data_IF_609053352720
#
_entry.id   IF_609053352720
#
_cell.length_a   1.000
_cell.length_b   1.000
_cell.length_c   1.000
_cell.angle_alpha   90.00
_cell.angle_beta   90.00
_cell.angle_gamma   90.00
#
_symmetry.space_group_name_H-M   'P 1'
#
loop_
_entity.id
_entity.type
_entity.pdbx_description
1 polymer ?
#
# COMPACT_ATOMS: atom_id res chain seq x y z
N UNK A 1 46.31 -7.53 68.88
CA UNK A 1 47.71 -7.45 69.30
C UNK A 1 48.19 -6.69 68.28
N UNK A 2 48.89 -5.45 68.43
CA UNK A 2 49.55 -4.72 66.76
C UNK A 2 49.81 -5.02 65.60
N UNK A 3 49.61 -3.74 64.98
CA UNK A 3 50.27 -2.75 64.57
C UNK A 3 50.61 -2.19 63.26
N UNK A 4 49.70 -1.26 62.55
CA UNK A 4 51.00 -0.29 61.83
C UNK A 4 50.64 -0.22 60.69
N UNK A 5 50.23 1.60 60.00
CA UNK A 5 51.12 2.45 59.31
C UNK A 5 51.26 2.06 58.01
N UNK A 6 51.18 2.79 56.97
CA UNK A 6 51.36 3.82 56.17
C UNK A 6 50.10 5.13 55.21
N UNK A 7 49.71 5.79 54.94
CA UNK A 7 49.90 6.76 54.75
C UNK A 7 50.09 7.07 53.44
N UNK A 8 49.59 7.43 52.66
CA UNK A 8 49.56 8.74 51.39
C UNK A 8 48.72 9.48 51.12
N UNK A 9 49.44 10.85 51.88
CA UNK A 9 48.36 11.77 51.63
C UNK A 9 48.44 12.33 50.23
N UNK A 10 47.66 13.01 49.17
CA UNK A 10 47.96 13.59 48.12
C UNK A 10 46.91 14.47 48.03
N UNK A 11 46.35 15.73 48.54
CA UNK A 11 45.63 17.08 47.97
C UNK A 11 44.61 17.16 47.10
N UNK A 12 43.47 17.19 47.63
CA UNK A 12 42.03 18.08 47.01
C UNK A 12 42.38 19.00 46.79
N UNK A 13 43.08 19.39 44.92
CA UNK A 13 42.91 20.90 44.67
C UNK A 13 41.27 20.70 43.92
N UNK A 14 40.61 21.61 44.23
CA UNK A 14 39.70 22.68 43.58
C UNK A 14 39.87 22.98 42.76
N UNK A 15 39.53 22.94 41.56
CA UNK A 15 39.11 24.00 40.36
C UNK A 15 37.60 23.87 39.99
N UNK A 16 36.93 25.24 40.24
CA UNK A 16 35.51 25.37 39.44
C UNK A 16 36.16 25.84 38.06
N UNK A 17 35.73 25.80 37.03
CA UNK A 17 35.39 26.38 36.25
C UNK A 17 35.30 25.17 34.51
N UNK A 18 34.55 25.07 34.36
CA UNK A 18 34.05 25.21 32.87
C UNK A 18 32.12 24.71 32.61
N UNK A 19 31.40 26.08 32.57
CA UNK A 19 30.22 26.25 32.53
C UNK A 19 30.48 26.54 30.79
N UNK A 20 31.13 26.00 29.80
CA UNK A 20 31.10 25.44 28.55
C UNK A 20 29.60 25.87 28.11
N UNK A 21 29.65 26.43 27.54
CA UNK A 21 28.19 26.99 26.54
C UNK A 21 27.97 25.79 25.77
N UNK A 22 26.54 25.16 26.26
CA UNK A 22 25.62 24.39 25.57
C UNK A 22 25.32 25.21 23.88
N UNK A 23 25.85 24.66 22.92
CA UNK A 23 25.49 24.70 21.62
C UNK A 23 24.42 24.29 21.61
N UNK A 24 23.59 26.00 21.73
CA UNK A 24 21.84 26.30 21.29
C UNK A 24 21.38 25.56 20.36
N UNK A 25 21.92 26.35 19.13
CA UNK A 25 22.09 25.14 17.59
C UNK A 25 22.45 24.59 17.52
N UNK A 26 21.62 23.13 17.79
CA UNK A 26 22.37 21.79 16.73
C UNK A 26 23.04 21.85 15.13
N UNK A 27 24.37 21.67 15.48
CA UNK A 27 25.14 22.02 14.18
C UNK A 27 24.45 21.33 12.81
N UNK A 28 24.92 22.30 11.70
CA UNK A 28 23.78 21.74 10.47
C UNK A 28 24.24 20.27 10.15
N UNK A 29 25.03 19.43 10.54
CA UNK A 29 25.62 17.93 10.44
C UNK A 29 24.75 17.44 10.83
N UNK A 30 24.31 17.13 12.25
CA UNK A 30 23.25 17.04 13.00
C UNK A 30 21.56 17.14 12.51
N UNK A 31 21.36 18.47 12.19
CA UNK A 31 20.35 18.61 11.73
C UNK A 31 19.97 17.24 10.68
N UNK A 32 21.15 17.53 9.24
CA UNK A 32 20.77 16.79 8.46
C UNK A 32 21.14 15.31 8.62
N UNK A 33 21.87 15.14 9.31
CA UNK A 33 21.52 13.61 10.11
C UNK A 33 20.58 13.04 10.75
N UNK A 34 19.44 13.92 11.56
CA UNK A 34 18.35 13.85 11.91
C UNK A 34 17.22 13.66 10.88
N UNK A 35 17.09 15.13 10.40
CA UNK A 35 16.50 14.88 9.32
C UNK A 35 16.49 13.31 7.62
N UNK A 36 17.91 13.18 7.92
CA UNK A 36 17.66 12.05 7.05
C UNK A 36 17.29 10.48 7.91
N UNK A 37 17.56 10.55 8.86
CA UNK A 37 16.98 9.28 9.80
C UNK A 37 15.47 9.20 9.81
N UNK A 38 14.73 10.29 9.50
CA UNK A 38 13.29 10.58 10.26
C UNK A 38 12.83 10.07 8.29
N UNK A 39 13.38 10.50 7.16
CA UNK A 39 13.46 10.88 5.70
C UNK A 39 13.36 9.01 5.21
N UNK A 40 14.57 8.66 5.61
CA UNK A 40 14.76 6.71 6.00
C UNK A 40 13.44 6.44 5.96
N UNK A 41 12.91 6.57 7.20
CA UNK A 41 12.48 5.73 8.03
C UNK A 41 10.64 6.04 7.61
N UNK A 42 10.30 7.40 6.87
CA UNK A 42 9.12 7.33 6.94
C UNK A 42 9.15 6.56 5.15
N UNK A 43 10.14 6.08 4.51
CA UNK A 43 10.26 5.58 3.27
C UNK A 43 9.88 4.17 3.27
N UNK A 44 11.03 3.38 5.01
CA UNK A 44 11.01 1.93 5.27
C UNK A 44 9.36 1.66 5.74
N UNK A 45 8.19 2.92 5.73
CA UNK A 45 6.69 2.45 6.01
C UNK A 45 6.31 1.76 4.57
N UNK A 46 6.61 2.43 3.98
CA UNK A 46 6.22 2.29 2.18
C UNK A 46 6.61 1.64 1.35
N UNK A 47 8.13 0.76 1.22
CA UNK A 47 8.98 0.68 0.64
C UNK A 47 8.59 -0.56 -0.51
N UNK A 48 8.07 -1.81 0.36
CA UNK A 48 7.28 -2.72 0.10
C UNK A 48 5.82 -2.30 -1.13
N UNK A 49 5.40 -1.23 -1.02
CA UNK A 49 4.04 -0.82 -1.34
C UNK A 49 4.17 0.38 -2.44
N UNK A 50 5.38 0.57 -2.59
CA UNK A 50 5.73 1.29 -4.27
C UNK A 50 4.73 0.49 -5.29
N UNK A 51 5.53 -0.84 -5.43
CA UNK A 51 4.76 -2.03 -6.80
C UNK A 51 3.43 -2.54 -5.93
N UNK A 52 2.71 -2.15 -5.27
CA UNK A 52 1.00 -3.24 -4.72
C UNK A 52 0.44 -2.02 -4.59
N UNK A 53 1.00 -0.75 -4.56
CA UNK A 53 -0.23 0.46 -3.95
C UNK A 53 0.10 1.48 -5.24
N UNK A 54 1.11 2.31 -4.88
CA UNK A 54 1.13 3.33 -5.54
C UNK A 54 1.84 3.12 -7.05
N UNK A 55 2.06 2.06 -7.70
CA UNK A 55 2.77 2.48 -9.14
C UNK A 55 1.28 1.99 -10.07
N UNK A 56 0.47 0.70 -9.25
CA UNK A 56 -1.11 0.37 -9.67
C UNK A 56 -1.40 1.36 -9.66
N UNK A 57 -1.63 2.04 -8.72
CA UNK A 57 -3.02 3.13 -8.76
C UNK A 57 -2.74 4.61 -9.72
N UNK A 58 -2.11 4.87 -9.39
CA UNK A 58 -1.11 5.77 -10.50
C UNK A 58 -1.90 5.26 -12.17
N UNK A 59 -1.21 4.18 -12.27
CA UNK A 59 -1.78 4.08 -13.29
C UNK A 59 -3.04 3.61 -14.13
N UNK A 60 -3.67 2.98 -12.66
CA UNK A 60 -5.46 3.06 -12.72
C UNK A 60 -5.79 4.01 -12.75
N UNK A 61 -5.51 5.19 -12.24
CA UNK A 61 -5.98 6.68 -12.01
C UNK A 61 -5.95 7.25 -13.59
N UNK A 62 -4.72 7.07 -13.92
CA UNK A 62 -4.62 7.65 -15.45
C UNK A 62 -4.97 6.96 -16.74
N UNK A 63 -5.27 5.56 -16.68
CA UNK A 63 -5.73 5.11 -17.65
C UNK A 63 -7.14 5.25 -17.78
N UNK A 64 -7.83 5.47 -16.09
CA UNK A 64 -8.83 5.62 -16.33
C UNK A 64 -9.29 7.17 -17.23
N UNK A 65 -8.61 7.87 -16.38
CA UNK A 65 -9.01 9.59 -16.81
C UNK A 65 -8.81 9.93 -18.63
N UNK A 66 -7.79 8.96 -18.71
CA UNK A 66 -6.98 9.16 -20.28
C UNK A 66 -7.80 8.48 -20.96
N UNK A 67 -8.87 7.46 -21.15
CA UNK A 67 -9.56 6.45 -22.01
C UNK A 67 -10.95 7.40 -22.34
N UNK A 68 -11.49 8.41 -21.38
CA UNK A 68 -13.04 9.43 -21.90
C UNK A 68 -13.68 8.57 -21.85
N UNK A 69 -14.10 7.26 -21.30
CA UNK A 69 -15.19 6.88 -21.32
C UNK A 69 -15.89 6.57 -19.69
N UNK A 70 -15.11 7.16 -18.45
CA UNK A 70 -15.74 7.16 -17.42
C UNK A 70 -15.91 8.14 -16.60
N UNK A 71 -15.91 9.40 -17.49
CA UNK A 71 -16.22 11.14 -16.76
C UNK A 71 -17.36 11.39 -17.86
N UNK A 72 -18.20 11.90 -17.30
CA UNK A 72 -19.80 12.48 -18.12
C UNK A 72 -19.37 13.52 -18.66
N UNK A 73 -18.64 14.57 -18.77
CA UNK A 73 -18.03 15.49 -19.59
C UNK A 73 -17.02 15.03 -20.61
N UNK A 74 -16.76 16.16 -21.39
CA UNK A 74 -15.58 15.80 -22.19
C UNK A 74 -14.04 15.52 -21.50
N UNK A 75 -13.89 14.25 -21.98
CA UNK A 75 -12.24 13.53 -21.62
C UNK A 75 -11.05 14.59 -21.48
N UNK A 76 -10.96 14.96 -20.25
CA UNK A 76 -9.37 15.66 -19.79
C UNK A 76 -8.28 15.87 -21.19
N UNK A 77 -8.04 16.95 -21.25
CA UNK A 77 -6.75 16.43 -22.51
C UNK A 77 -5.51 15.91 -21.48
N UNK A 78 -5.02 15.33 -22.73
CA UNK A 78 -3.66 14.03 -21.81
C UNK A 78 -2.61 14.73 -21.14
N UNK A 79 -2.40 16.19 -21.52
CA UNK A 79 -1.54 17.45 -21.02
C UNK A 79 -2.11 17.55 -19.65
N UNK A 80 -3.66 17.80 -19.56
CA UNK A 80 -4.31 18.06 -18.34
C UNK A 80 -4.20 16.92 -17.15
N UNK A 81 -4.31 15.70 -17.66
CA UNK A 81 -4.46 14.44 -16.95
C UNK A 81 -2.97 14.01 -16.58
N UNK A 82 -1.61 14.41 -17.31
CA UNK A 82 -0.29 14.12 -16.87
C UNK A 82 0.11 15.44 -16.23
N UNK A 83 -0.22 16.22 -16.10
CA UNK A 83 0.34 17.70 -15.27
C UNK A 83 -0.50 17.29 -13.63
N UNK A 84 -1.23 16.63 -13.78
CA UNK A 84 -2.32 15.69 -11.91
C UNK A 84 -1.20 14.81 -11.64
N UNK A 85 -0.19 14.17 -12.04
CA UNK A 85 0.51 12.97 -11.74
C UNK A 85 1.05 13.43 -10.26
N UNK A 86 2.05 14.42 -10.13
CA UNK A 86 2.44 14.84 -8.35
C UNK A 86 1.20 15.09 -7.80
N UNK A 87 0.05 15.41 -7.96
CA UNK A 87 -0.82 15.32 -7.22
C UNK A 87 -1.34 14.24 -6.63
N UNK A 88 -1.76 13.08 -7.60
CA UNK A 88 -1.97 11.63 -7.49
C UNK A 88 -0.91 10.52 -6.46
N UNK A 89 0.40 11.22 -6.58
CA UNK A 89 0.89 10.60 -5.71
C UNK A 89 1.34 11.19 -4.53
N UNK A 90 1.35 12.51 -4.20
CA UNK A 90 1.12 12.89 -3.16
C UNK A 90 -0.06 11.93 -2.21
N UNK A 91 -1.29 12.75 -3.07
CA UNK A 91 -2.57 12.06 -1.85
C UNK A 91 -2.26 10.46 -2.08
N UNK A 92 -2.39 9.54 -2.91
CA UNK A 92 -1.91 8.28 -2.78
C UNK A 92 -1.10 7.79 -1.65
N UNK A 93 0.47 8.41 -1.80
CA UNK A 93 1.58 8.22 -0.55
C UNK A 93 0.74 8.43 0.77
N UNK A 94 0.20 9.64 0.82
CA UNK A 94 -0.56 10.08 2.09
C UNK A 94 -1.42 9.19 2.79
N UNK A 95 -2.64 8.47 2.16
CA UNK A 95 -3.53 7.90 2.73
C UNK A 95 -2.64 6.69 2.51
N UNK A 96 -1.94 6.09 1.72
CA UNK A 96 -1.25 4.76 1.80
C UNK A 96 -0.59 5.07 3.50
N UNK A 97 0.45 5.54 4.07
CA UNK A 97 1.00 6.06 4.60
C UNK A 97 0.85 6.36 6.34
N UNK A 98 -0.85 6.39 6.18
CA UNK A 98 -1.55 6.54 7.26
C UNK A 98 -1.94 4.66 7.39
N UNK A 99 -2.18 4.02 5.96
CA UNK A 99 -2.70 2.62 6.38
C UNK A 99 -1.63 2.05 6.67
N UNK A 100 -0.32 2.17 6.12
CA UNK A 100 0.88 0.97 6.50
C UNK A 100 1.50 1.30 8.23
N UNK A 101 1.14 2.95 8.48
CA UNK A 101 1.70 3.07 10.18
C UNK A 101 0.31 2.44 10.82
N UNK A 102 -0.93 2.69 10.63
CA UNK A 102 -1.74 1.70 11.30
C UNK A 102 -1.88 0.29 11.20
N UNK A 103 -1.47 -0.70 10.29
CA UNK A 103 -1.12 -1.49 9.72
C UNK A 103 0.28 -2.24 10.97
N UNK A 104 1.67 -1.69 10.65
CA UNK A 104 2.62 -2.10 11.70
C UNK A 104 2.62 -2.18 13.02
N UNK A 105 1.81 -0.62 13.33
CA UNK A 105 1.88 -0.56 15.00
C UNK A 105 1.64 -1.24 16.16
N UNK A 106 0.87 -2.26 15.73
CA UNK A 106 -0.09 -3.26 16.84
C UNK A 106 1.34 -4.73 17.09
N UNK A 107 1.25 -4.88 18.89
CA UNK A 107 2.01 -5.96 18.69
C UNK A 107 2.08 -7.13 18.16
N UNK A 108 1.08 -7.52 17.54
CA UNK A 108 1.06 -9.10 16.55
C UNK A 108 1.71 -8.11 15.09
N UNK A 109 1.11 -6.95 14.50
CA UNK A 109 1.69 -6.85 13.85
C UNK A 109 2.78 -6.54 13.43
N UNK A 110 3.93 -6.21 14.78
CA UNK A 110 5.27 -6.34 14.91
C UNK A 110 5.81 -8.10 14.87
N UNK A 111 5.10 -8.99 15.35
CA UNK A 111 5.34 -10.23 15.30
C UNK A 111 5.71 -10.62 14.26
N UNK A 112 4.14 -10.53 13.30
CA UNK A 112 4.31 -11.04 11.59
C UNK A 112 5.43 -10.52 11.33
N UNK A 113 5.75 -8.87 11.48
CA UNK A 113 6.69 -8.60 9.88
C UNK A 113 8.22 -8.69 10.72
N UNK A 114 8.66 -9.06 12.06
CA UNK A 114 10.02 -9.70 12.29
C UNK A 114 10.17 -10.88 11.40
N UNK A 115 8.78 -12.00 10.77
CA UNK A 115 9.18 -12.79 10.09
C UNK A 115 9.14 -12.62 8.65
N UNK A 116 8.57 -11.77 8.16
CA UNK A 116 8.15 -11.41 6.62
C UNK A 116 8.47 -9.99 5.97
N UNK A 117 8.99 -9.02 7.38
CA UNK A 117 9.56 -7.60 6.72
C UNK A 117 10.50 -7.09 7.65
N UNK A 118 11.70 -7.72 8.37
CA UNK A 118 12.59 -7.36 9.44
C UNK A 118 12.57 -6.19 9.34
N UNK A 119 13.28 -5.64 8.09
CA UNK A 119 13.92 -4.17 7.61
C UNK A 119 12.61 -2.75 8.24
N UNK A 120 11.54 -3.30 8.38
CA UNK A 120 10.49 -2.39 8.97
C UNK A 120 10.70 -1.21 9.88
N UNK A 121 10.13 0.16 10.30
CA UNK A 121 10.70 0.91 11.46
C UNK A 121 10.43 0.26 12.52
N UNK A 122 9.04 -0.60 12.73
CA UNK A 122 9.01 -1.28 14.36
C UNK A 122 9.80 -2.70 14.42
N UNK A 123 9.93 -3.47 13.56
CA UNK A 123 10.54 -4.85 14.27
C UNK A 123 12.05 -4.52 13.89
N UNK A 124 12.45 -3.52 13.10
CA UNK A 124 14.07 -2.98 13.14
C UNK A 124 14.63 -1.63 14.25
N UNK A 125 13.34 -1.62 15.24
CA UNK A 125 13.59 -1.08 16.30
C UNK A 125 13.91 0.62 16.10
N UNK A 126 13.84 0.86 15.04
CA UNK A 126 13.97 2.72 14.71
C UNK A 126 12.79 3.59 15.01
N UNK A 127 11.96 2.89 15.39
CA UNK A 127 10.15 3.65 15.57
C UNK A 127 9.67 3.02 16.88
N UNK A 128 9.69 3.37 18.49
CA UNK A 128 8.89 2.46 19.19
C UNK A 128 7.23 3.03 18.78
N UNK A 129 6.22 1.76 19.07
CA UNK A 129 5.09 1.50 18.83
C UNK A 129 3.94 2.79 19.49
N UNK A 130 4.67 3.22 20.56
CA UNK A 130 4.04 4.64 20.54
C UNK A 130 4.26 5.62 19.90
N UNK A 131 5.31 6.12 19.58
CA UNK A 131 5.53 6.54 18.48
C UNK A 131 5.15 6.53 17.23
N UNK A 132 4.59 5.17 16.61
CA UNK A 132 3.84 5.07 15.96
C UNK A 132 2.32 5.48 16.01
N UNK A 133 1.93 5.04 16.93
CA UNK A 133 0.49 5.40 17.34
C UNK A 133 0.33 7.00 17.56
N UNK A 134 0.87 8.20 18.13
CA UNK A 134 1.56 9.34 17.54
C UNK A 134 1.50 9.51 15.99
N UNK A 135 2.40 9.02 15.38
CA UNK A 135 2.51 9.48 13.90
C UNK A 135 1.22 9.11 13.04
N UNK A 136 0.53 7.97 13.54
CA UNK A 136 -0.58 7.69 12.93
C UNK A 136 -2.07 8.99 13.28
N UNK A 137 -1.70 9.65 13.91
CA UNK A 137 -2.96 10.33 14.98
C UNK A 137 -2.47 11.78 14.33
N UNK A 138 -1.57 12.16 13.99
CA UNK A 138 -0.82 13.32 12.94
C UNK A 138 -1.50 13.22 11.72
N UNK A 139 -1.30 11.85 11.52
CA UNK A 139 -1.26 11.64 9.79
C UNK A 139 -2.85 11.93 9.53
N UNK A 140 -3.80 11.58 10.51
CA UNK A 140 -5.20 11.43 10.38
C UNK A 140 -5.71 12.88 10.02
N UNK A 141 -5.27 14.68 10.66
CA UNK A 141 -5.84 15.53 9.98
C UNK A 141 -5.34 16.03 8.52
N UNK A 142 -4.00 15.46 8.86
CA UNK A 142 -2.81 15.68 7.47
C UNK A 142 -3.92 15.29 6.22
N UNK A 143 -3.88 14.26 5.70
CA UNK A 143 -4.42 13.25 5.13
C UNK A 143 -5.72 13.76 4.66
N UNK A 144 -7.38 14.02 5.82
CA UNK A 144 -8.30 14.78 5.13
C UNK A 144 -8.29 16.38 5.07
N UNK A 145 -7.49 17.15 5.42
CA UNK A 145 -6.96 18.27 4.70
C UNK A 145 -6.29 17.89 3.11
N UNK A 146 -5.46 17.01 2.88
CA UNK A 146 -4.97 17.14 1.59
C UNK A 146 -6.52 16.34 1.10
N UNK A 147 -7.43 15.54 1.28
CA UNK A 147 -8.19 15.03 0.27
C UNK A 147 -9.19 15.85 0.29
N UNK A 148 -9.46 17.02 1.44
CA UNK A 148 -10.61 18.20 1.16
C UNK A 148 -10.27 19.04 -0.34
N UNK A 149 -8.94 19.42 -0.09
CA UNK A 149 -8.12 20.39 -0.95
C UNK A 149 -8.14 19.33 -2.25
N UNK A 150 -8.04 17.94 -2.83
CA UNK A 150 -8.48 17.38 -3.74
C UNK A 150 -9.97 16.60 -4.05
N UNK A 151 -10.49 16.84 -3.49
CA UNK A 151 -12.16 16.48 -3.67
C UNK A 151 -12.37 14.98 -3.45
N UNK A 152 -11.97 14.94 -2.43
CA UNK A 152 -11.17 12.82 -2.28
C UNK A 152 -11.79 12.41 -0.21
N UNK A 153 -11.95 13.90 -0.02
CA UNK A 153 -12.55 13.76 1.39
C UNK A 153 -13.12 12.14 2.01
N UNK A 154 -14.42 12.33 1.03
CA UNK A 154 -15.28 11.09 1.14
C UNK A 154 -14.56 9.62 1.15
N UNK A 155 -13.71 9.68 0.19
CA UNK A 155 -13.03 8.19 -0.14
C UNK A 155 -11.79 8.24 0.87
N UNK A 156 -11.50 9.10 1.66
CA UNK A 156 -10.38 9.12 2.39
C UNK A 156 -11.19 8.90 3.76
N UNK A 157 -12.09 8.95 4.22
CA UNK A 157 -12.59 8.97 5.32
C UNK A 157 -13.35 7.48 5.12
N UNK A 158 -13.89 7.05 4.05
CA UNK A 158 -14.10 5.32 4.11
C UNK A 158 -12.40 4.60 4.22
N UNK A 159 -11.72 5.40 3.54
CA UNK A 159 -10.66 4.25 4.02
C UNK A 159 -9.98 4.47 5.34
N UNK A 160 -10.06 5.57 6.10
CA UNK A 160 -9.79 5.92 7.44
C UNK A 160 -10.77 4.54 8.16
N UNK A 161 -11.80 4.53 8.32
CA UNK A 161 -12.98 3.69 8.80
C UNK A 161 -12.60 1.82 8.25
N UNK A 162 -12.51 1.67 7.35
CA UNK A 162 -11.80 0.80 6.38
C UNK A 162 -10.25 0.02 7.45
N UNK A 163 -10.02 1.07 7.56
CA UNK A 163 -8.20 1.04 7.98
C UNK A 163 -8.59 0.44 9.77
N UNK A 164 -9.52 1.02 10.31
CA UNK A 164 -9.24 1.23 11.83
C UNK A 164 -10.41 -0.58 11.74
N UNK A 165 -11.20 -0.95 10.76
CA UNK A 165 -11.66 -2.17 10.88
C UNK A 165 -10.95 -3.50 10.86
N UNK A 166 -9.84 -2.62 9.59
CA UNK A 166 -9.21 -3.95 9.73
C UNK A 166 -8.08 -4.46 10.48
N UNK A 167 -7.59 -3.01 11.34
CA UNK A 167 -6.08 -3.53 12.21
C UNK A 167 -6.82 -3.47 13.28
N UNK A 168 -7.58 -2.72 13.69
CA UNK A 168 -7.76 -2.28 15.45
C UNK A 168 -9.25 -3.11 15.97
N UNK A 169 -10.25 -3.52 14.94
CA UNK A 169 -11.34 -3.96 15.25
C UNK A 169 -11.02 -5.84 14.42
N UNK A 170 -9.71 -6.18 14.29
CA UNK A 170 -9.13 -7.50 13.88
C UNK A 170 -9.94 -8.28 12.24
N UNK A 171 -10.76 -7.20 11.61
CA UNK A 171 -11.65 -7.16 10.45
C UNK A 171 -10.04 -8.11 9.60
N UNK A 172 -8.55 -7.77 9.93
CA UNK A 172 -7.49 -9.06 9.01
C UNK A 172 -7.48 -9.89 9.49
N UNK A 173 -7.51 -10.23 10.83
CA UNK A 173 -7.15 -11.49 11.45
C UNK A 173 -8.29 -12.27 12.02
N UNK A 174 -9.27 -12.08 11.93
CA UNK A 174 -10.79 -12.86 12.31
C UNK A 174 -11.28 -13.88 11.29
N UNK A 175 -10.76 -13.24 9.88
CA UNK A 175 -11.88 -13.84 8.54
C UNK A 175 -10.83 -13.37 7.42
N UNK A 176 -10.94 -14.26 6.78
CA UNK A 176 -10.30 -14.15 5.46
C UNK A 176 -11.28 -13.65 4.79
N UNK A 177 -12.41 -13.59 4.59
CA UNK A 177 -13.40 -13.01 3.99
C UNK A 177 -13.57 -11.17 3.83
N UNK A 178 -13.93 -11.09 5.97
CA UNK A 178 -13.71 -9.78 6.26
C UNK A 178 -12.16 -8.96 5.63
N UNK A 179 -11.35 -9.94 5.62
CA UNK A 179 -9.27 -9.72 5.49
C UNK A 179 -10.18 -8.64 3.85
N UNK A 180 -10.28 -9.94 3.10
CA UNK A 180 -10.54 -9.83 1.53
C UNK A 180 -11.35 -8.63 0.85
N UNK A 181 -12.30 -8.61 1.87
CA UNK A 181 -13.10 -7.16 1.56
C UNK A 181 -12.70 -5.82 1.73
N UNK A 182 -11.93 -6.38 2.97
CA UNK A 182 -11.30 -4.60 3.25
C UNK A 182 -10.12 -4.37 2.54
N UNK A 183 -9.28 -5.34 1.98
CA UNK A 183 -8.39 -5.26 0.97
C UNK A 183 -9.24 -4.52 -0.32
N UNK A 184 -10.18 -4.92 -1.02
CA UNK A 184 -11.01 -4.89 -1.42
C UNK A 184 -11.74 -3.31 -1.91
N UNK A 185 -12.04 -3.10 -0.51
CA UNK A 185 -12.62 -1.71 -0.31
C UNK A 185 -11.11 -1.08 -0.59
N UNK A 186 -10.20 -0.75 0.20
CA UNK A 186 -8.74 -0.07 0.42
C UNK A 186 -8.22 0.15 -1.19
N UNK A 187 -8.07 -0.66 -1.63
CA UNK A 187 -7.82 -0.90 -2.99
C UNK A 187 -8.75 -0.10 -4.10
N UNK A 188 -10.00 -0.15 -3.99
CA UNK A 188 -10.72 -0.10 -4.89
C UNK A 188 -11.08 2.06 -4.50
N UNK A 189 -11.05 2.35 -3.12
CA UNK A 189 -10.51 3.73 -2.91
C UNK A 189 -9.48 4.47 -3.17
N UNK A 190 -8.06 3.64 -3.18
CA UNK A 190 -7.34 4.33 -3.72
C UNK A 190 -6.96 4.52 -5.13
N UNK A 191 -8.02 3.46 -5.77
CA UNK A 191 -8.08 3.77 -7.07
C UNK A 191 -9.19 4.69 -7.63
N UNK A 192 -10.30 4.90 -7.10
CA UNK A 192 -11.74 5.77 -7.35
C UNK A 192 -10.77 7.08 -7.06
N UNK A 193 -9.85 7.40 -5.91
CA UNK A 193 -9.33 8.47 -5.55
C UNK A 193 -8.46 8.70 -6.63
N UNK A 194 -7.27 8.16 -6.55
CA UNK A 194 -6.40 8.07 -8.70
C UNK A 194 -7.32 8.88 -9.52
N UNK A 195 -8.21 8.14 -9.66
CA UNK A 195 -9.21 8.45 -10.97
C UNK A 195 -10.15 10.01 -10.74
N UNK A 196 -10.62 10.30 -9.32
CA UNK A 196 -11.09 11.57 -9.37
C UNK A 196 -10.10 12.69 -9.38
N UNK A 197 -8.75 12.93 -8.73
CA UNK A 197 -7.69 13.64 -9.21
C UNK A 197 -7.31 13.57 -9.86
N UNK A 198 -7.33 12.63 -11.30
CA UNK A 198 -6.62 12.49 -12.42
C UNK A 198 -7.74 13.44 -13.54
N UNK A 199 -8.97 13.24 -13.21
CA UNK A 199 -10.65 13.91 -13.47
C UNK A 199 -10.46 15.18 -13.79
N UNK A 200 -9.74 15.70 -12.64
CA UNK A 200 -9.59 17.21 -13.11
C UNK A 200 -10.13 17.88 -12.19
N UNK A 201 -11.81 17.11 -11.64
CA UNK A 201 -13.31 17.92 -11.23
C UNK A 201 -14.50 17.69 -12.15
N UNK A 202 -13.71 16.94 -13.42
CA UNK A 202 -15.00 16.30 -14.24
C UNK A 202 -15.80 15.44 -13.59
N UNK A 203 -17.06 14.83 -13.43
CA UNK A 203 -17.68 14.10 -12.81
C UNK A 203 -18.01 12.34 -13.42
N UNK A 204 -17.94 11.80 -12.44
CA UNK A 204 -17.78 10.30 -12.88
C UNK A 204 -18.74 9.39 -13.42
N UNK A 205 -18.88 9.24 -13.97
CA UNK A 205 -19.80 8.60 -14.90
C UNK A 205 -20.95 7.20 -14.31
N UNK A 206 -21.68 6.68 -14.60
CA UNK A 206 -21.84 5.40 -14.31
C UNK A 206 -21.37 3.84 -14.59
N UNK A 207 -20.21 4.16 -15.75
CA UNK A 207 -19.16 3.43 -16.48
C UNK A 207 -17.94 2.69 -15.04
N UNK A 208 -17.81 4.37 -14.63
CA UNK A 208 -17.06 4.23 -13.70
C UNK A 208 -16.90 3.43 -12.41
N UNK A 209 -18.29 4.01 -11.85
CA UNK A 209 -18.58 2.90 -10.89
C UNK A 209 -19.04 1.72 -10.97
N UNK A 210 -19.38 0.85 -11.82
CA UNK A 210 -19.45 -0.12 -12.72
C UNK A 210 -18.26 -0.88 -12.72
N UNK A 211 -17.04 0.11 -12.87
CA UNK A 211 -15.45 -0.58 -13.53
C UNK A 211 -14.98 -0.55 -11.73
N UNK A 212 -15.37 -0.01 -11.06
CA UNK A 212 -14.82 0.11 -9.63
C UNK A 212 -15.72 -1.46 -8.68
N UNK A 213 -16.65 -1.67 -9.25
CA UNK A 213 -17.29 -2.47 -8.35
C UNK A 213 -17.34 -4.40 -8.56
N UNK A 214 -16.71 -4.32 -10.40
CA UNK A 214 -15.51 -5.27 -10.56
C UNK A 214 -14.61 -5.46 -10.19
N UNK A 215 -13.81 -4.37 -10.35
CA UNK A 215 -12.27 -4.52 -9.43
C UNK A 215 -12.34 -4.77 -8.29
N UNK A 216 -13.42 -4.40 -7.96
CA UNK A 216 -13.80 -4.30 -6.12
C UNK A 216 -13.84 -6.11 -5.96
N UNK A 217 -14.87 -6.55 -6.85
CA UNK A 217 -14.88 -8.60 -7.06
C UNK A 217 -13.59 -8.92 -7.22
N UNK A 218 -13.12 -8.13 -8.06
CA UNK A 218 -11.83 -9.20 -8.90
C UNK A 218 -10.90 -9.36 -7.68
N UNK A 219 -10.70 -8.40 -7.26
CA UNK A 219 -9.47 -7.84 -5.92
C UNK A 219 -10.12 -8.75 -4.36
N UNK A 220 -11.02 -8.78 -4.11
CA UNK A 220 -11.91 -9.43 -2.96
C UNK A 220 -11.71 -11.09 -3.36
N UNK A 221 -11.91 -11.61 -4.71
CA UNK A 221 -11.50 -12.73 -5.28
C UNK A 221 -10.46 -13.17 -5.52
N UNK A 222 -9.21 -12.56 -5.10
CA UNK A 222 -7.88 -12.87 -5.69
C UNK A 222 -6.75 -12.07 -5.13
N UNK A 223 -7.14 -11.64 -3.79
CA UNK A 223 -6.09 -10.88 -3.18
C UNK A 223 -5.79 -11.70 -2.35
N UNK A 224 -6.00 -12.74 -1.88
CA UNK A 224 -5.54 -14.47 -0.72
C UNK A 224 -4.50 -14.54 -1.78
N UNK A 225 -4.07 -14.20 -2.80
CA UNK A 225 -2.69 -14.75 -3.67
C UNK A 225 -1.74 -13.93 -2.50
N UNK A 226 -1.35 -13.05 -2.61
CA UNK A 226 -0.62 -12.72 -1.22
C UNK A 226 -0.31 -13.12 0.21
N UNK A 227 -1.34 -14.10 0.63
CA UNK A 227 -1.48 -14.63 2.00
C UNK A 227 -0.48 -15.95 1.96
N UNK A 228 -0.21 -17.09 0.43
CA UNK A 228 0.52 -18.00 0.68
C UNK A 228 1.74 -17.19 0.76
N UNK A 229 2.44 -16.19 0.20
CA UNK A 229 3.42 -15.86 0.27
C UNK A 229 4.43 -15.30 1.97
N UNK A 230 3.04 -14.65 2.91
CA UNK A 230 3.12 -14.36 4.19
C UNK A 230 2.57 -15.89 5.49
N UNK A 231 2.10 -16.98 4.87
CA UNK A 231 2.04 -17.78 5.44
C UNK A 231 2.52 -18.01 7.56
N UNK A 232 3.67 -17.74 7.04
CA UNK A 232 4.70 -17.53 8.32
C UNK A 232 4.08 -16.66 9.80
N UNK A 233 4.57 -15.42 8.95
CA UNK A 233 3.93 -13.86 9.48
C UNK A 233 2.32 -14.10 9.68
N UNK A 234 1.30 -14.60 8.91
CA UNK A 234 0.00 -14.97 8.98
C UNK A 234 -0.19 -15.31 10.96
N UNK A 235 0.75 -16.72 10.77
CA UNK A 235 0.68 -17.77 11.46
C UNK A 235 0.89 -17.37 12.81
N UNK A 236 2.34 -16.84 12.75
CA UNK A 236 2.71 -15.82 14.33
C UNK A 236 1.65 -14.85 14.66
N UNK A 237 1.08 -14.02 13.83
CA UNK A 237 -0.02 -13.25 14.21
C UNK A 237 -1.57 -13.80 14.72
N UNK A 238 -1.55 -14.90 14.25
CA UNK A 238 -2.82 -15.87 14.53
C UNK A 238 -4.13 -15.55 13.70
N UNK A 239 -3.69 -15.02 12.55
CA UNK A 239 -4.46 -14.75 11.13
C UNK A 239 -5.18 -15.97 10.90
N UNK A 240 -6.55 -15.73 10.31
CA UNK A 240 -7.43 -16.89 9.67
C UNK A 240 -7.52 -16.39 8.46
N UNK A 241 -6.33 -16.86 7.62
CA UNK A 241 -6.40 -16.74 5.93
C UNK A 241 -6.50 -17.91 5.32
N UNK A 242 -6.79 -17.66 4.37
CA UNK A 242 -7.32 -19.06 3.39
C UNK A 242 -6.45 -19.89 3.13
N UNK A 243 -5.08 -19.77 3.17
CA UNK A 243 -3.99 -21.22 3.20
C UNK A 243 -4.01 -21.84 4.81
N UNK A 244 -3.95 -21.18 5.63
CA UNK A 244 -4.15 -21.50 7.28
C UNK A 244 -5.41 -22.18 7.84
N UNK A 245 -6.62 -21.75 7.17
CA UNK A 245 -8.13 -22.62 7.15
C UNK A 245 -8.07 -23.84 6.36
N UNK A 246 -7.68 -23.54 5.14
CA UNK A 246 -8.20 -24.59 3.85
C UNK A 246 -6.99 -25.28 3.31
N UNK A 247 -6.03 -24.93 3.91
CA UNK A 247 -4.61 -25.31 3.23
C UNK A 247 -4.42 -24.51 2.10
N UNK A 248 -3.33 -24.90 1.37
CA UNK A 248 -2.55 -24.06 0.36
C UNK A 248 -3.07 -24.63 -1.09
N UNK A 249 -3.88 -25.97 -1.15
CA UNK A 249 -4.13 -26.62 -2.31
C UNK A 249 -5.44 -25.62 -2.91
N UNK A 250 -6.58 -25.68 -2.13
CA UNK A 250 -7.55 -24.77 -2.08
C UNK A 250 -7.45 -23.31 -2.46
N UNK A 251 -7.15 -22.80 -1.67
CA UNK A 251 -6.20 -21.23 -2.05
C UNK A 251 -5.76 -21.40 -3.39
N UNK A 252 -4.90 -21.84 -3.56
CA UNK A 252 -4.16 -22.16 -5.10
C UNK A 252 -5.15 -21.92 -6.40
N UNK A 253 -6.06 -23.21 -6.12
CA UNK A 253 -7.02 -23.88 -7.46
C UNK A 253 -8.34 -22.41 -7.09
N UNK A 254 -8.68 -21.80 -5.93
CA UNK A 254 -9.37 -20.30 -5.90
C UNK A 254 -8.74 -19.43 -6.59
N UNK A 255 -7.74 -19.22 -6.56
CA UNK A 255 -6.63 -18.06 -7.26
C UNK A 255 -6.60 -18.17 -8.62
N UNK A 256 -6.78 -19.63 -9.35
CA UNK A 256 -6.57 -19.89 -10.69
C UNK A 256 -7.87 -19.67 -11.39
N UNK A 257 -9.01 -20.15 -10.43
CA UNK A 257 -10.11 -19.82 -11.43
C UNK A 257 -10.68 -18.54 -11.28
N UNK A 258 -10.49 -18.08 -10.20
CA UNK A 258 -10.82 -16.43 -9.98
C UNK A 258 -10.28 -15.43 -10.95
N UNK A 259 -8.92 -15.52 -11.10
CA UNK A 259 -8.04 -15.19 -12.16
C UNK A 259 -8.52 -15.15 -13.41
N UNK A 260 -8.47 -16.67 -14.16
CA UNK A 260 -8.92 -17.15 -15.14
C UNK A 260 -10.17 -16.52 -15.61
N UNK A 261 -11.82 -16.00 -14.42
CA UNK A 261 -12.58 -15.92 -15.02
C UNK A 261 -12.52 -13.96 -15.06
N UNK A 262 -11.60 -13.25 -13.88
CA UNK A 262 -11.46 -11.95 -14.48
C UNK A 262 -11.03 -11.44 -15.47
N UNK A 263 -9.92 -12.07 -15.73
CA UNK A 263 -9.03 -12.20 -17.57
C UNK A 263 -10.18 -12.05 -18.91
N UNK A 264 -11.47 -12.87 -18.67
CA UNK A 264 -12.03 -12.75 -19.91
C UNK A 264 -13.42 -11.94 -19.37
N UNK A 265 -13.56 -12.01 -17.89
CA UNK A 265 -15.22 -10.62 -17.77
C UNK A 265 -14.59 -9.17 -17.71
N UNK A 266 -13.34 -8.75 -17.51
CA UNK A 266 -12.91 -7.38 -17.49
C UNK A 266 -13.16 -7.28 -18.90
N UNK A 267 -12.51 -7.73 -19.62
CA UNK A 267 -12.65 -7.00 -21.07
C UNK A 267 -13.51 -7.04 -22.04
N UNK A 268 -14.34 -8.24 -21.33
CA UNK A 268 -15.62 -8.08 -21.99
C UNK A 268 -16.62 -7.20 -21.77
N UNK A 269 -16.34 -6.37 -20.05
CA UNK A 269 -17.19 -5.55 -19.42
C UNK A 269 -17.07 -4.26 -20.14
N UNK A 270 -15.94 -3.98 -21.16
CA UNK A 270 -15.63 -3.03 -21.69
C UNK A 270 -15.98 -3.23 -23.56
N UNK A 271 -16.55 -4.19 -23.74
CA UNK A 271 -16.59 -4.45 -25.11
C UNK A 271 -15.73 -4.43 -26.09
N UNK A 272 -14.41 -4.97 -25.61
CA UNK A 272 -13.18 -4.90 -26.30
C UNK A 272 -12.82 -6.07 -27.58
N UNK A 273 -12.28 -5.60 -28.46
CA UNK A 273 -12.13 -6.57 -29.70
C UNK A 273 -10.77 -7.56 -28.95
N UNK A 274 -11.29 -9.21 -29.75
CA UNK A 274 -10.30 -10.16 -29.37
C UNK A 274 -9.09 -9.87 -28.97
N UNK A 275 -7.97 -9.50 -29.52
CA UNK A 275 -6.55 -9.13 -29.87
C UNK A 275 -6.41 -8.53 -27.95
N UNK A 276 -7.25 -7.32 -27.46
CA UNK A 276 -6.98 -6.60 -26.10
C UNK A 276 -7.21 -7.40 -25.28
N UNK A 277 -7.40 -8.89 -25.27
CA UNK A 277 -7.56 -9.96 -24.19
C UNK A 277 -6.41 -10.55 -24.18
N UNK A 278 -5.49 -10.57 -25.07
CA UNK A 278 -4.28 -11.42 -25.06
C UNK A 278 -3.35 -10.76 -24.05
N UNK A 279 -3.33 -9.40 -23.27
CA UNK A 279 -2.69 -9.32 -22.20
C UNK A 279 -3.58 -9.93 -20.91
N UNK A 280 -4.41 -9.45 -20.52
CA UNK A 280 -5.53 -10.16 -19.17
C UNK A 280 -4.96 -11.67 -19.89
N UNK A 281 -5.21 -12.42 -20.61
CA UNK A 281 -5.26 -13.51 -20.44
C UNK A 281 -3.76 -14.40 -20.70
N UNK A 282 -2.97 -13.75 -21.28
CA UNK A 282 -1.85 -14.18 -21.02
C UNK A 282 -0.92 -14.36 -19.71
N UNK A 283 -1.43 -12.90 -19.19
CA UNK A 283 -0.59 -12.67 -17.63
C UNK A 283 -1.19 -13.62 -16.22
N UNK A 284 -2.87 -13.12 -16.80
CA UNK A 284 -3.92 -14.37 -15.48
C UNK A 284 -3.45 -15.30 -16.00
N UNK A 285 -3.18 -16.03 -17.16
CA UNK A 285 -2.55 -17.46 -17.60
C UNK A 285 -1.51 -17.70 -16.79
N UNK A 286 -0.81 -17.18 -16.86
CA UNK A 286 0.86 -17.00 -16.55
C UNK A 286 1.13 -17.30 -14.61
N UNK A 287 -0.21 -16.22 -14.29
CA UNK A 287 -0.09 -16.59 -12.85
C UNK A 287 -1.15 -17.48 -12.10
N UNK A 288 -2.29 -17.72 -13.12
CA UNK A 288 -2.91 -19.06 -12.45
C UNK A 288 -1.58 -20.41 -13.02
N UNK A 289 -1.00 -20.72 -13.58
CA UNK A 289 -0.16 -21.80 -14.24
C UNK A 289 0.77 -21.48 -12.84
N UNK A 290 1.52 -20.26 -12.37
CA UNK A 290 2.20 -20.48 -11.56
C UNK A 290 1.42 -20.66 -9.98
N UNK A 291 0.50 -20.12 -9.49
CA UNK A 291 -0.16 -20.37 -8.74
C UNK A 291 -0.19 -21.88 -7.87
N UNK A 292 -0.62 -22.72 -9.21
CA UNK A 292 -0.42 -24.26 -9.08
C UNK A 292 0.41 -24.85 -9.28
N UNK A 293 1.66 -24.83 -10.03
CA UNK A 293 2.59 -25.42 -10.61
C UNK A 293 3.74 -25.70 -9.52
N UNK A 294 4.10 -23.87 -9.42
CA UNK A 294 5.50 -23.37 -9.00
C UNK A 294 5.06 -23.30 -7.26
N UNK A 295 5.81 -24.01 -6.51
CA UNK A 295 5.21 -24.24 -5.24
C UNK A 295 6.49 -24.03 -3.71
N UNK A 296 6.74 -22.90 -3.53
CA UNK A 296 7.94 -22.63 -2.67
C UNK A 296 7.44 -20.68 -2.08
N UNK A 297 7.52 -20.75 -0.74
CA UNK A 297 7.82 -19.06 -0.58
C UNK A 297 8.30 -17.96 -1.45
N UNK A 298 9.13 -18.58 -2.16
CA UNK A 298 9.91 -17.28 -3.15
C UNK A 298 8.99 -17.21 -4.62
N UNK A 299 8.65 -18.01 -4.92
CA UNK A 299 7.68 -18.79 -6.24
C UNK A 299 6.28 -17.48 -5.99
N UNK A 300 6.25 -18.13 -4.53
CA UNK A 300 4.85 -17.14 -4.26
C UNK A 300 4.84 -15.62 -4.28
N UNK A 301 6.22 -15.15 -4.01
CA UNK A 301 6.63 -13.96 -3.40
C UNK A 301 6.44 -13.14 -5.19
N UNK A 302 6.84 -13.88 -6.00
CA UNK A 302 7.05 -13.70 -7.21
C UNK A 302 5.54 -13.60 -8.25
N UNK A 303 4.74 -14.76 -7.52
CA UNK A 303 3.18 -15.20 -8.03
C UNK A 303 2.34 -13.74 -7.69
N UNK A 304 2.86 -13.16 -6.34
CA UNK A 304 1.98 -11.65 -5.49
C UNK A 304 2.47 -10.87 -6.91
N UNK A 305 3.57 -10.56 -7.36
CA UNK A 305 4.01 -9.61 -7.64
C UNK A 305 3.78 -9.76 -9.38
N UNK A 306 3.18 -10.55 -9.99
CA UNK A 306 2.63 -10.99 -10.93
C UNK A 306 1.18 -10.65 -10.81
N UNK A 307 0.77 -10.91 -9.72
CA UNK A 307 -0.91 -10.49 -9.27
C UNK A 307 -0.93 -8.91 -9.84
N UNK A 308 0.06 -7.98 -9.28
CA UNK A 308 0.13 -6.53 -9.11
C UNK A 308 0.50 -6.42 -10.90
N UNK A 309 1.02 -6.86 -11.44
CA UNK A 309 1.12 -7.00 -12.93
C UNK A 309 -0.06 -7.01 -13.96
N UNK A 310 -0.79 -8.09 -13.07
CA UNK A 310 -1.98 -8.72 -14.33
C UNK A 310 -3.25 -7.50 -13.65
N UNK A 311 -2.78 -7.01 -12.34
CA UNK A 311 -3.74 -5.97 -11.56
C UNK A 311 -3.92 -4.39 -13.09
N UNK A 312 -2.67 -4.36 -12.71
CA UNK A 312 -2.10 -3.03 -13.68
C UNK A 312 -2.68 -3.35 -15.14
N UNK A 313 -2.60 -4.28 -15.62
CA UNK A 313 -3.09 -4.96 -16.61
C UNK A 313 -4.64 -4.71 -17.13
N UNK A 314 -4.94 -5.66 -16.05
CA UNK A 314 -6.69 -5.04 -16.29
C UNK A 314 -7.44 -3.60 -15.90
N UNK A 315 -6.54 -3.01 -15.10
CA UNK A 315 -6.58 -1.32 -14.79
C UNK A 315 -6.09 -0.20 -16.07
N UNK A 316 -5.60 -0.86 -17.25
CA UNK A 316 -5.20 -0.42 -18.63
C UNK A 316 -6.94 -0.71 -19.63
N UNK A 317 -7.63 -1.78 -19.26
CA UNK A 317 -8.41 -1.83 -20.36
C UNK A 317 -9.59 -0.71 -20.38
N UNK A 318 -9.62 0.26 -19.84
CA UNK A 318 -10.46 1.16 -20.29
C UNK A 318 -9.45 1.71 -21.58
N UNK A 319 -8.49 1.85 -21.68
CA UNK A 319 -8.05 2.54 -23.00
C UNK A 319 -8.05 2.10 -24.40
N UNK A 320 -8.45 0.83 -23.93
CA UNK A 320 -8.26 0.10 -25.77
C UNK A 320 -9.71 0.23 -25.94
N UNK A 321 -10.66 0.71 -25.17
CA UNK A 321 -12.17 0.91 -25.64
C UNK A 321 -12.18 1.85 -26.72
N UNK A 322 -11.59 3.21 -26.58
CA UNK A 322 -11.69 4.16 -27.41
C UNK A 322 -10.36 4.42 -27.95
N UNK A 323 -10.36 4.03 -29.44
CA UNK A 323 -8.39 3.91 -30.01
C UNK A 323 -8.27 5.53 -30.16
N UNK A 324 -9.68 6.57 -30.51
CA UNK A 324 -8.72 7.83 -30.39
C UNK A 324 -8.35 8.70 -29.08
N UNK A 325 -8.87 7.46 -28.20
CA UNK A 325 -7.75 8.30 -26.81
C UNK A 325 -6.14 8.19 -27.15
N UNK A 326 -5.82 6.92 -27.69
CA UNK A 326 -4.21 6.99 -28.15
C UNK A 326 -4.18 7.84 -28.64
N UNK A 327 -4.56 8.12 -29.89
CA UNK A 327 -4.31 8.91 -31.01
C UNK A 327 -3.64 10.47 -30.53
N UNK A 328 -4.58 10.62 -30.29
CA UNK A 328 -4.76 12.17 -29.30
C UNK A 328 -3.43 12.34 -28.31
N UNK A 329 -3.12 11.63 -27.85
CA UNK A 329 -1.78 11.81 -26.92
C UNK A 329 -0.67 12.07 -27.86
N UNK A 330 -0.08 11.76 -29.43
CA UNK A 330 0.46 11.89 -30.47
C UNK A 330 0.59 13.21 -30.88
#
# INVERSE_FOLDING_TARGET
MTTGVDIYCCSVHDTKSDASSRDIFPNVVTLLRRVNYHLYTLWLFTYSDLKTVIYPQLAFGLSNALSGVITVDRAPSAFAVLARIPLILLWVWFVLFLEVVANQRLPLSILEDVKNKPWRPLPSRRLSPRSAQRLLLFSVPIVLMISSFLGTITLSMAGITATWMYNDLGGADNSYVARNLLNACGLTIFGAGATTIAAGGSELNENAAAWFGILACTIFSTVQTQDLADMEGDAARGRKTMPLIHGQSVTRWSIALFVTFWSLICPYFWNLNKYSYCPSVLVGGLLAFRALLIRDVGADKLTWKIWCIWMIVLYTLPLYKDHRALEACW
#
